data_IF_627610345230
#
_entry.id   IF_627610345230
#
_cell.length_a   1.000
_cell.length_b   1.000
_cell.length_c   1.000
_cell.angle_alpha   90.00
_cell.angle_beta   90.00
_cell.angle_gamma   90.00
#
_symmetry.space_group_name_H-M   'P 1'
#
loop_
_entity.id
_entity.type
_entity.pdbx_description
1 polymer ?
#
# COMPACT_ATOMS: atom_id res chain seq x y z
N UNK A 1 5.34 2.59 -30.02
CA UNK A 1 4.55 2.25 -29.08
C UNK A 1 5.17 2.50 -27.76
N UNK A 2 3.78 3.87 -26.89
CA UNK A 2 4.08 4.66 -25.86
C UNK A 2 4.17 3.08 -24.61
N UNK A 3 5.56 2.90 -24.07
CA UNK A 3 5.59 2.02 -23.40
C UNK A 3 4.00 2.55 -22.04
N UNK A 4 3.02 1.11 -22.09
CA UNK A 4 2.36 1.43 -21.29
C UNK A 4 2.45 1.77 -19.37
N UNK A 5 3.71 0.86 -19.39
CA UNK A 5 4.45 1.29 -18.08
C UNK A 5 4.99 1.59 -17.57
N UNK A 6 5.24 3.36 -18.55
CA UNK A 6 5.47 4.14 -17.45
C UNK A 6 4.67 5.22 -17.57
N UNK A 7 3.47 5.48 -18.24
CA UNK A 7 2.25 6.61 -17.40
C UNK A 7 1.81 5.90 -16.54
N UNK A 8 1.69 3.95 -16.41
CA UNK A 8 1.42 3.91 -15.42
C UNK A 8 1.76 3.81 -13.96
N UNK A 9 3.32 3.76 -14.25
CA UNK A 9 4.50 4.52 -12.89
C UNK A 9 4.04 5.42 -12.51
N UNK A 10 4.37 6.63 -13.19
CA UNK A 10 3.64 8.07 -12.87
C UNK A 10 2.62 7.91 -12.04
N UNK A 11 1.60 7.56 -12.36
CA UNK A 11 0.32 7.47 -11.99
C UNK A 11 -0.10 6.90 -10.67
N UNK A 12 0.98 5.69 -10.20
CA UNK A 12 1.28 5.04 -8.97
C UNK A 12 2.20 5.84 -8.17
N UNK A 13 3.21 6.39 -8.47
CA UNK A 13 3.89 7.51 -7.62
C UNK A 13 3.36 7.85 -7.07
N UNK A 14 2.16 9.20 -7.98
CA UNK A 14 1.35 10.04 -7.32
C UNK A 14 0.12 9.28 -6.53
N UNK A 15 -0.58 8.16 -6.85
CA UNK A 15 -1.21 7.74 -5.97
C UNK A 15 -0.74 7.36 -4.37
N UNK A 16 0.80 6.76 -4.76
CA UNK A 16 2.05 6.30 -3.37
C UNK A 16 2.17 7.30 -2.68
N UNK A 17 2.20 8.64 -3.24
CA UNK A 17 2.35 9.81 -2.29
C UNK A 17 1.30 10.70 -2.25
N UNK A 18 0.19 10.47 -2.51
CA UNK A 18 -1.37 10.85 -1.64
C UNK A 18 -1.80 10.12 -0.68
N UNK A 19 -1.23 8.53 -0.87
CA UNK A 19 -1.77 7.74 0.58
C UNK A 19 -0.81 8.01 1.28
N UNK A 20 0.39 8.06 1.06
CA UNK A 20 1.86 8.86 2.00
C UNK A 20 1.18 9.78 2.61
N UNK A 21 0.78 11.09 2.25
CA UNK A 21 0.34 12.16 2.69
C UNK A 21 -0.88 12.24 4.00
N UNK A 22 -1.74 11.25 4.06
CA UNK A 22 -3.09 11.02 4.41
C UNK A 22 -2.39 10.46 6.07
N UNK A 23 -1.23 10.24 6.50
CA UNK A 23 -0.38 9.93 7.56
C UNK A 23 -1.58 8.79 8.11
N UNK A 24 -1.88 7.56 7.88
CA UNK A 24 -2.92 6.54 8.44
C UNK A 24 -1.63 6.08 8.96
N UNK A 25 -2.97 5.30 9.72
CA UNK A 25 -1.66 4.33 10.71
C UNK A 25 -1.60 3.04 9.84
N UNK A 26 -1.01 1.71 10.52
CA UNK A 26 -0.64 0.59 8.88
C UNK A 26 -2.01 -0.10 9.69
N UNK A 27 -2.47 -0.60 7.71
CA UNK A 27 -4.10 -1.10 7.68
C UNK A 27 -3.74 -2.35 8.19
N UNK A 28 -2.84 -2.95 8.45
CA UNK A 28 -2.47 -4.60 8.64
C UNK A 28 -2.27 -4.89 9.96
N UNK A 29 -1.68 -3.81 10.31
CA UNK A 29 -1.29 -4.21 12.08
C UNK A 29 -2.12 -3.25 13.29
N UNK A 30 -2.90 -2.26 12.50
CA UNK A 30 -3.62 -0.89 13.22
C UNK A 30 -2.33 -0.05 13.93
N UNK A 31 -1.38 -0.33 14.13
CA UNK A 31 -0.11 0.81 14.57
C UNK A 31 0.55 1.63 13.71
N UNK A 32 0.79 2.44 14.47
CA UNK A 32 1.05 4.58 13.52
C UNK A 32 2.50 3.53 12.56
N UNK A 33 2.73 4.58 11.30
CA UNK A 33 3.69 4.19 10.33
C UNK A 33 4.76 5.16 10.89
N UNK A 34 6.07 5.12 10.85
CA UNK A 34 6.98 6.03 11.21
C UNK A 34 7.01 6.77 9.21
N UNK A 35 6.45 7.93 9.26
CA UNK A 35 6.55 8.44 7.70
C UNK A 35 8.18 8.84 7.64
N UNK A 36 8.90 9.38 8.93
CA UNK A 36 10.03 10.06 8.38
C UNK A 36 11.05 8.91 8.60
N UNK A 37 10.76 7.74 8.60
CA UNK A 37 12.25 6.68 8.61
C UNK A 37 12.50 6.26 6.73
N UNK A 38 13.56 5.87 7.02
CA UNK A 38 14.21 5.70 5.62
C UNK A 38 13.59 4.34 4.74
N UNK A 39 13.09 4.94 3.28
CA UNK A 39 12.77 3.81 2.49
C UNK A 39 13.52 2.41 3.10
N UNK A 40 12.75 1.21 3.08
CA UNK A 40 13.07 -0.11 3.13
C UNK A 40 13.41 -0.76 4.63
N UNK A 41 13.35 0.30 5.79
CA UNK A 41 13.26 0.28 7.10
C UNK A 41 11.93 -0.57 7.52
N UNK A 42 12.11 -1.60 8.40
CA UNK A 42 10.98 -2.35 8.75
C UNK A 42 9.10 -1.54 8.89
N UNK A 43 9.44 -0.30 9.62
CA UNK A 43 8.43 1.09 10.18
C UNK A 43 7.92 1.66 9.27
N UNK A 44 9.25 1.62 7.99
CA UNK A 44 8.62 2.88 6.90
C UNK A 44 7.25 2.54 6.55
N UNK A 45 7.07 3.63 5.60
CA UNK A 45 5.54 3.54 5.10
C UNK A 45 6.03 2.46 3.62
N UNK A 46 5.34 2.37 3.26
CA UNK A 46 4.91 1.64 2.04
C UNK A 46 3.37 1.48 1.29
N UNK A 47 2.94 1.39 0.24
CA UNK A 47 1.91 1.46 -0.18
C UNK A 47 1.78 0.09 -0.76
N UNK A 48 0.26 -0.46 -0.36
CA UNK A 48 0.10 -1.54 -0.17
C UNK A 48 -1.40 -1.70 -1.37
N UNK A 49 -1.26 -3.35 -1.91
CA UNK A 49 -2.46 -2.95 -2.97
C UNK A 49 -3.68 -4.11 -2.06
N UNK A 50 -4.74 -3.68 -1.54
CA UNK A 50 -5.68 -4.58 -0.87
C UNK A 50 -5.71 -6.08 -1.93
N UNK A 51 -6.09 -5.59 -3.12
CA UNK A 51 -6.35 -6.61 -4.52
C UNK A 51 -4.90 -6.64 -4.88
N UNK A 52 -4.30 -7.80 -5.00
CA UNK A 52 -3.09 -7.58 -5.65
C UNK A 52 -3.18 -7.30 -7.37
N UNK A 53 -2.87 -6.81 -8.37
CA UNK A 53 -2.59 -6.44 -9.58
C UNK A 53 -2.76 -7.89 -10.15
N UNK A 54 -2.22 -8.75 -9.80
CA UNK A 54 -2.20 -10.12 -10.69
C UNK A 54 -3.40 -10.92 -10.53
N UNK A 55 -4.76 -10.41 -9.59
CA UNK A 55 -5.60 -11.08 -9.06
C UNK A 55 -6.93 -10.15 -9.88
N UNK A 56 -6.54 -9.43 -10.53
CA UNK A 56 -7.35 -8.11 -11.29
C UNK A 56 -7.92 -7.45 -10.43
N UNK A 57 -6.86 -6.75 -9.59
CA UNK A 57 -7.04 -5.63 -8.21
C UNK A 57 -6.57 -4.35 -9.65
N UNK A 58 -7.01 -3.13 -9.33
CA UNK A 58 -6.84 -1.72 -9.85
C UNK A 58 -5.58 -1.13 -9.44
N UNK A 59 -4.48 -1.47 -10.06
CA UNK A 59 -3.63 -0.50 -9.65
C UNK A 59 -3.40 0.69 -9.73
N UNK A 60 -4.20 1.82 -9.81
CA UNK A 60 -4.51 3.47 -9.45
C UNK A 60 -5.94 3.21 -8.87
N UNK A 61 -6.67 2.61 -8.30
CA UNK A 61 -7.71 3.10 -7.50
C UNK A 61 -7.25 3.38 -6.41
N UNK A 62 -7.78 4.38 -5.42
CA UNK A 62 -7.70 5.26 -4.20
C UNK A 62 -8.09 4.04 -3.25
N UNK A 63 -9.01 3.15 -3.78
CA UNK A 63 -9.56 2.68 -2.74
C UNK A 63 -9.00 0.96 -2.76
N UNK A 64 -7.84 0.92 -3.21
CA UNK A 64 -7.38 -0.37 -3.40
C UNK A 64 -6.35 -0.06 -3.12
N UNK A 65 -5.70 1.12 -2.82
CA UNK A 65 -4.14 1.03 -1.93
C UNK A 65 -4.58 1.57 -0.28
N UNK A 66 -3.20 1.46 0.29
CA UNK A 66 -3.65 1.34 1.46
C UNK A 66 -1.96 2.06 2.24
N UNK A 67 -1.92 2.40 3.50
CA UNK A 67 -0.90 2.27 3.96
C UNK A 67 -0.35 0.98 5.03
N UNK A 68 0.93 0.49 4.81
CA UNK A 68 1.60 -0.71 5.70
C UNK A 68 2.39 -0.48 5.86
N UNK A 69 3.55 -0.74 6.84
CA UNK A 69 4.92 -0.87 6.97
C UNK A 69 5.30 -2.11 6.11
N UNK A 70 6.47 -1.67 6.02
CA UNK A 70 7.16 -2.27 5.17
C UNK A 70 7.00 -4.20 5.19
N UNK A 71 8.08 -4.15 6.78
CA UNK A 71 7.30 -5.72 7.08
C UNK A 71 6.55 -6.31 7.06
N UNK A 72 5.30 -5.23 7.31
CA UNK A 72 3.89 -5.94 7.13
C UNK A 72 3.42 -6.19 6.24
N UNK A 73 3.50 -5.65 4.91
CA UNK A 73 3.78 -5.43 3.63
C UNK A 73 4.31 -7.01 2.86
N UNK A 74 5.77 -6.80 3.62
CA UNK A 74 6.79 -7.83 2.81
C UNK A 74 6.29 -9.14 3.48
N UNK A 75 5.48 -9.55 4.54
CA UNK A 75 4.96 -10.61 5.68
C UNK A 75 4.15 -10.89 4.62
N UNK A 76 2.82 -9.93 3.92
CA UNK A 76 1.97 -10.40 3.64
C UNK A 76 2.26 -10.89 2.37
N UNK A 77 2.57 -10.73 1.40
CA UNK A 77 3.02 -10.94 0.43
C UNK A 77 1.93 -10.70 -0.58
N UNK A 78 1.86 -11.82 -1.83
CA UNK A 78 1.00 -12.01 -2.91
C UNK A 78 -0.55 -12.57 -2.20
N UNK A 79 -1.15 -12.91 -0.95
CA UNK A 79 -1.89 -13.28 -0.25
C UNK A 79 -2.91 -12.31 -0.20
N UNK A 80 -3.94 -12.77 -0.93
CA UNK A 80 -5.35 -11.67 -0.28
C UNK A 80 -5.50 -11.78 1.55
N UNK A 81 -5.36 -10.19 1.96
CA UNK A 81 -5.89 -10.95 3.14
C UNK A 81 -7.34 -11.31 3.48
N UNK A 82 -7.27 -12.51 4.22
CA UNK A 82 -8.63 -13.01 4.67
C UNK A 82 -8.87 -11.89 5.71
N UNK A 83 -10.65 -11.03 4.96
CA UNK A 83 -10.88 -10.21 5.86
C UNK A 83 -10.73 -10.17 7.34
N UNK A 84 -9.47 -9.65 7.74
CA UNK A 84 -9.80 -9.70 9.12
C UNK A 84 -10.91 -8.48 9.47
N UNK A 85 -12.02 -8.72 9.88
CA UNK A 85 -12.99 -8.39 10.02
C UNK A 85 -12.11 -7.56 12.19
N UNK A 86 -11.54 -6.36 11.74
CA UNK A 86 -11.15 -6.17 13.29
C UNK A 86 -11.85 -5.00 13.65
N UNK A 87 -12.97 -5.35 14.15
CA UNK A 87 -13.77 -4.56 15.17
C UNK A 87 -13.98 -2.79 14.67
N UNK A 88 -14.87 -2.45 14.68
CA UNK A 88 -15.39 -1.12 15.24
C UNK A 88 -14.80 -1.18 16.28
N UNK A 89 -14.42 0.50 16.24
CA UNK A 89 -14.45 1.01 17.18
C UNK A 89 -15.40 2.18 17.28
#
# INVERSE_FOLDING_TARGET
>A
MANRYGRQLYAWQKASARQRALGLPCALCGRPIDYSAEARTPWAFTADHIVPVSRGGNLLSPTNIRSAHNRCNTSRGNREEAVRRSRAW
#
